data_IF_604346098349
#
_entry.id   IF_604346098349
#
_cell.length_a   1.000
_cell.length_b   1.000
_cell.length_c   1.000
_cell.angle_alpha   90.00
_cell.angle_beta   90.00
_cell.angle_gamma   90.00
#
_symmetry.space_group_name_H-M   'P 1'
#
loop_
_entity.id
_entity.type
_entity.pdbx_description
1 polymer ?
#
# COMPACT_ATOMS: atom_id res chain seq x y z
N UNK A 1 -0.41 -30.26 57.66
CA UNK A 1 0.43 -31.27 57.18
C UNK A 1 -0.50 -30.47 55.47
N UNK A 2 0.47 -29.49 54.79
CA UNK A 2 0.43 -29.28 53.46
C UNK A 2 0.52 -29.84 52.99
N UNK A 3 -0.01 -30.40 51.79
CA UNK A 3 -0.63 -31.02 50.56
C UNK A 3 0.51 -30.45 49.63
N UNK A 4 1.86 -30.13 49.00
CA UNK A 4 2.59 -30.22 47.82
C UNK A 4 1.67 -30.77 47.09
N UNK A 5 0.99 -30.47 45.67
CA UNK A 5 0.77 -31.27 44.97
C UNK A 5 1.71 -30.92 43.83
N UNK A 6 2.54 -31.56 43.10
CA UNK A 6 3.46 -31.72 41.96
C UNK A 6 2.10 -31.43 40.89
N UNK A 7 2.44 -30.42 40.20
CA UNK A 7 1.61 -30.70 38.98
C UNK A 7 2.17 -31.77 38.14
N UNK A 8 1.02 -32.56 37.12
CA UNK A 8 2.07 -33.59 36.08
C UNK A 8 2.61 -32.90 34.98
N UNK A 9 3.23 -33.96 34.37
CA UNK A 9 4.35 -33.08 32.99
C UNK A 9 3.54 -32.60 31.77
N UNK A 10 2.21 -33.17 31.82
CA UNK A 10 1.29 -32.47 30.81
C UNK A 10 0.84 -31.31 31.21
N UNK A 11 0.97 -30.65 32.47
CA UNK A 11 0.86 -29.04 32.48
C UNK A 11 1.93 -28.34 32.26
N UNK A 12 3.07 -28.55 31.82
CA UNK A 12 4.48 -28.07 31.81
C UNK A 12 4.67 -27.41 30.53
N UNK A 13 3.87 -28.22 29.23
CA UNK A 13 3.90 -28.09 28.29
C UNK A 13 3.71 -27.11 27.14
N UNK A 14 1.78 -26.80 28.41
CA UNK A 14 0.81 -25.19 27.97
C UNK A 14 1.88 -24.23 28.68
N UNK A 15 2.74 -24.18 30.10
CA UNK A 15 3.29 -23.02 30.19
C UNK A 15 4.55 -22.62 29.15
N UNK A 16 5.18 -23.88 28.76
CA UNK A 16 6.52 -23.77 28.51
C UNK A 16 6.62 -23.08 26.86
N UNK A 17 5.02 -23.54 25.91
CA UNK A 17 5.01 -22.79 24.77
C UNK A 17 4.34 -20.97 25.40
N UNK A 18 3.42 -20.90 26.29
CA UNK A 18 2.97 -19.34 26.77
C UNK A 18 4.61 -18.83 27.06
N UNK A 19 5.94 -19.43 28.03
CA UNK A 19 6.70 -18.82 28.21
C UNK A 19 7.50 -18.56 26.80
N UNK A 20 7.66 -19.60 25.81
CA UNK A 20 8.10 -19.68 24.22
C UNK A 20 7.25 -17.69 23.52
N UNK A 21 6.27 -17.94 23.65
CA UNK A 21 5.14 -17.26 22.67
C UNK A 21 5.76 -15.86 23.47
N UNK A 22 5.95 -15.42 24.76
CA UNK A 22 6.42 -14.75 25.22
C UNK A 22 7.57 -13.94 25.07
N UNK A 23 8.29 -15.08 24.86
CA UNK A 23 9.94 -14.89 24.49
C UNK A 23 10.12 -14.29 22.88
N UNK A 24 9.22 -14.65 22.47
CA UNK A 24 8.83 -14.52 20.51
C UNK A 24 8.18 -12.54 20.42
N UNK A 25 7.21 -12.13 21.62
CA UNK A 25 7.03 -10.88 21.56
C UNK A 25 8.42 -10.15 22.47
N UNK A 26 9.34 -10.48 22.08
CA UNK A 26 10.40 -9.68 22.00
C UNK A 26 10.02 -7.84 21.27
N UNK A 27 9.11 -7.03 21.83
CA UNK A 27 9.04 -5.55 21.20
C UNK A 27 9.83 -5.20 21.13
N UNK A 28 10.67 -5.32 20.00
CA UNK A 28 11.94 -4.43 19.31
C UNK A 28 11.19 -2.98 18.58
N UNK A 29 11.27 -1.89 19.71
CA UNK A 29 10.73 -0.72 19.35
C UNK A 29 11.24 -0.57 17.93
N UNK A 30 10.77 -0.13 17.11
CA UNK A 30 11.29 0.02 15.92
C UNK A 30 11.92 1.46 15.94
N UNK A 31 13.26 1.92 15.52
CA UNK A 31 13.66 2.87 15.95
C UNK A 31 12.99 3.88 14.39
N UNK A 32 12.44 5.22 15.32
CA UNK A 32 11.16 5.82 14.19
C UNK A 32 12.46 7.42 13.96
N UNK A 33 13.43 7.76 14.31
CA UNK A 33 13.33 8.72 14.53
C UNK A 33 15.40 8.71 14.54
N UNK A 34 15.88 9.98 13.42
CA UNK A 34 17.07 10.78 13.61
C UNK A 34 17.47 11.52 14.51
N UNK A 35 18.31 11.48 15.17
CA UNK A 35 18.79 12.48 16.31
C UNK A 35 19.99 13.10 15.74
N UNK A 36 20.67 13.86 16.64
CA UNK A 36 22.24 14.23 16.66
C UNK A 36 23.13 13.15 16.85
N UNK A 37 22.74 12.14 17.86
CA UNK A 37 23.47 11.25 18.13
C UNK A 37 23.45 9.89 17.08
N UNK A 38 22.20 9.95 16.15
CA UNK A 38 22.27 8.77 15.64
C UNK A 38 21.78 9.13 13.68
N UNK A 39 22.97 8.68 13.19
CA UNK A 39 22.51 9.05 11.81
C UNK A 39 22.03 7.38 10.92
N UNK A 40 21.84 7.31 10.10
CA UNK A 40 21.51 6.27 8.96
C UNK A 40 22.84 6.05 8.22
N UNK A 41 22.99 4.68 8.13
CA UNK A 41 24.47 4.53 6.98
C UNK A 41 23.72 3.70 5.95
N UNK A 42 24.17 3.40 4.63
CA UNK A 42 23.59 2.98 3.12
C UNK A 42 22.63 1.18 4.38
N UNK A 43 23.08 0.66 4.77
CA UNK A 43 22.49 -0.96 4.90
C UNK A 43 21.66 -0.56 6.53
N UNK A 44 21.16 0.76 6.84
CA UNK A 44 20.57 0.89 7.88
C UNK A 44 18.97 1.28 7.65
N UNK A 45 18.24 1.35 8.52
CA UNK A 45 17.16 1.59 7.98
C UNK A 45 16.63 2.09 9.64
N UNK A 46 15.62 3.09 9.38
CA UNK A 46 14.26 3.59 10.68
C UNK A 46 13.23 2.78 10.20
N UNK A 47 12.16 2.84 10.97
CA UNK A 47 10.51 2.32 10.57
C UNK A 47 9.78 3.21 11.53
N UNK A 48 8.52 3.30 10.59
CA UNK A 48 7.39 3.87 11.86
C UNK A 48 7.31 2.93 12.68
N UNK A 49 6.37 3.79 13.68
CA UNK A 49 5.74 2.90 14.73
C UNK A 49 5.16 1.52 14.23
N UNK A 50 4.20 1.53 13.32
CA UNK A 50 3.39 0.39 12.90
C UNK A 50 4.28 -0.43 11.48
N UNK A 51 5.65 -0.07 11.69
CA UNK A 51 6.66 -0.89 10.57
C UNK A 51 6.33 -0.90 9.27
N UNK A 52 4.87 -0.43 8.95
CA UNK A 52 4.61 -0.27 7.06
C UNK A 52 5.62 0.45 6.62
N UNK A 53 6.05 1.47 6.85
CA UNK A 53 6.84 2.35 6.19
C UNK A 53 8.36 2.42 7.14
N UNK A 54 9.76 2.25 5.59
CA UNK A 54 10.81 2.29 6.66
C UNK A 54 11.30 3.74 5.38
N UNK A 55 12.35 4.19 6.23
CA UNK A 55 13.32 5.17 5.52
C UNK A 55 14.70 5.23 5.59
N UNK A 56 15.47 4.53 4.82
CA UNK A 56 16.94 4.33 3.88
C UNK A 56 17.14 4.40 2.74
N UNK A 57 18.71 3.96 2.12
CA UNK A 57 19.20 3.91 1.54
C UNK A 57 19.18 2.86 0.31
N UNK A 58 18.52 3.29 -1.11
CA UNK A 58 18.03 1.89 -1.81
C UNK A 58 18.61 2.46 -3.27
N UNK A 59 18.45 1.61 -4.27
CA UNK A 59 19.07 1.33 -5.72
C UNK A 59 17.82 1.68 -6.48
N UNK A 60 17.08 2.37 -7.43
CA UNK A 60 16.40 1.76 -8.60
C UNK A 60 16.77 0.74 -9.32
N UNK A 61 15.48 0.00 -9.49
CA UNK A 61 15.79 -1.34 -10.71
C UNK A 61 16.64 -0.42 -11.88
N UNK A 62 17.63 -1.39 -12.18
CA UNK A 62 18.76 -1.36 -13.12
C UNK A 62 19.74 0.16 -13.62
N UNK A 63 19.63 0.40 -12.01
CA UNK A 63 20.64 1.49 -11.56
C UNK A 63 21.92 1.31 -10.67
N UNK A 64 22.94 1.64 -9.76
CA UNK A 64 23.85 1.77 -9.03
C UNK A 64 23.91 2.75 -8.49
N UNK A 65 23.10 3.88 -8.32
CA UNK A 65 23.33 5.07 -7.91
C UNK A 65 22.23 4.53 -6.60
N UNK A 66 22.79 5.32 -5.39
CA UNK A 66 21.81 5.22 -4.09
C UNK A 66 21.22 6.77 -3.78
N UNK A 67 20.12 6.39 -3.27
CA UNK A 67 19.30 7.57 -2.75
C UNK A 67 18.33 7.13 -1.63
N UNK A 68 18.59 8.08 -0.54
CA UNK A 68 17.93 7.96 0.95
C UNK A 68 16.31 8.34 0.25
N UNK A 69 15.60 7.48 0.51
CA UNK A 69 13.83 7.56 0.83
C UNK A 69 13.12 6.42 1.57
N UNK A 70 11.55 6.72 1.36
CA UNK A 70 10.70 6.38 2.04
C UNK A 70 10.10 5.36 1.37
N UNK A 71 10.00 4.16 1.59
CA UNK A 71 9.20 3.46 1.26
C UNK A 71 8.19 2.19 2.18
N UNK A 72 6.72 1.58 1.33
CA UNK A 72 5.74 1.16 1.65
C UNK A 72 6.10 -0.11 2.06
N UNK A 73 6.11 -1.31 2.61
CA UNK A 73 6.77 -2.24 2.96
C UNK A 73 7.67 -2.55 1.95
N UNK A 74 7.87 -2.25 0.83
CA UNK A 74 9.18 -2.71 -0.22
C UNK A 74 9.25 -1.68 -0.75
N UNK A 75 10.64 -1.77 -1.28
CA UNK A 75 11.53 -0.60 -1.86
C UNK A 75 11.07 -0.28 -3.48
N UNK A 76 9.89 -1.32 -3.74
CA UNK A 76 9.30 -1.47 -4.95
C UNK A 76 8.11 -0.31 -4.97
N UNK A 77 8.20 0.76 -3.73
CA UNK A 77 6.63 1.34 -3.07
C UNK A 77 7.34 2.54 -3.01
N UNK A 78 8.24 3.16 -3.44
CA UNK A 78 8.63 4.23 -3.16
C UNK A 78 8.05 5.43 -2.93
N UNK A 79 7.70 5.93 -1.71
CA UNK A 79 6.92 7.35 -1.70
C UNK A 79 7.23 8.84 -1.52
N UNK A 80 8.91 8.39 -1.47
CA UNK A 80 9.74 9.88 -1.05
C UNK A 80 11.13 9.41 -0.84
N UNK A 81 11.56 10.92 -2.00
CA UNK A 81 13.14 10.37 -2.40
C UNK A 81 13.75 12.01 -1.89
N UNK A 82 14.77 12.17 -1.47
CA UNK A 82 15.92 13.10 -0.54
C UNK A 82 16.43 13.59 -1.65
N UNK A 83 17.56 12.74 -1.91
CA UNK A 83 18.66 13.11 -3.18
C UNK A 83 18.05 13.02 -4.34
N UNK A 84 16.99 13.05 -4.91
CA UNK A 84 17.00 12.83 -6.01
C UNK A 84 17.32 12.89 -7.43
N UNK A 85 17.65 14.22 -7.78
CA UNK A 85 18.51 15.03 -8.54
C UNK A 85 19.86 15.13 -7.93
N UNK A 86 20.44 14.62 -6.85
CA UNK A 86 22.19 14.36 -6.31
C UNK A 86 22.16 13.06 -6.05
N UNK A 87 22.66 12.18 -6.52
CA UNK A 87 22.29 11.06 -6.26
C UNK A 87 24.27 10.52 -5.96
N UNK A 88 24.38 9.43 -4.95
CA UNK A 88 25.52 8.77 -4.30
C UNK A 88 25.80 7.63 -5.29
N UNK A 89 27.06 8.15 -5.80
CA UNK A 89 27.74 6.64 -6.94
C UNK A 89 28.15 5.66 -5.91
N UNK A 90 28.11 5.54 -4.73
CA UNK A 90 28.81 4.27 -4.06
C UNK A 90 27.27 4.06 -2.87
N UNK A 91 28.06 3.43 -1.46
CA UNK A 91 27.43 2.73 -0.70
C UNK A 91 27.72 3.57 0.66
N UNK A 92 28.45 4.60 0.44
CA UNK A 92 28.92 6.02 1.55
C UNK A 92 28.14 6.83 2.03
N UNK A 93 26.61 6.60 1.53
CA UNK A 93 25.99 7.52 1.93
C UNK A 93 25.72 7.41 3.67
N UNK A 94 25.35 8.55 4.27
CA UNK A 94 25.04 8.88 5.70
C UNK A 94 23.87 9.87 5.43
N UNK A 95 22.82 9.60 5.62
CA UNK A 95 21.41 10.57 6.13
C UNK A 95 21.63 10.47 7.91
N UNK A 96 21.61 12.49 8.35
CA UNK A 96 22.02 12.69 9.20
C UNK A 96 21.59 14.11 10.02
N UNK A 97 21.34 14.42 11.17
CA UNK A 97 20.92 15.78 11.36
C UNK A 97 22.57 16.18 11.82
N UNK A 98 22.55 17.92 11.06
CA UNK A 98 23.66 18.26 10.65
C UNK A 98 24.07 19.14 11.79
N UNK A 99 24.67 19.78 11.77
CA UNK A 99 25.57 20.74 12.50
C UNK A 99 25.25 22.21 12.68
N UNK A 100 23.94 22.53 11.71
CA UNK A 100 22.98 23.57 11.62
C UNK A 100 21.54 22.99 11.91
N UNK A 101 21.82 21.45 12.79
CA UNK A 101 20.03 21.32 13.01
C UNK A 101 19.20 20.91 11.57
N UNK A 102 19.83 20.42 10.15
CA UNK A 102 19.39 20.32 9.22
C UNK A 102 19.32 18.74 9.31
N UNK A 103 18.11 18.45 8.85
CA UNK A 103 18.61 17.11 8.18
C UNK A 103 19.37 17.16 6.63
N UNK A 104 19.87 16.01 6.48
CA UNK A 104 21.23 16.03 5.07
C UNK A 104 21.54 14.58 4.87
N UNK A 105 21.82 14.84 3.43
CA UNK A 105 22.43 13.54 2.93
C UNK A 105 23.88 13.80 2.46
N UNK A 106 24.85 12.87 3.31
CA UNK A 106 26.38 13.28 3.01
C UNK A 106 26.93 11.80 2.19
N UNK A 107 27.60 12.03 1.44
CA UNK A 107 29.02 11.35 0.55
C UNK A 107 29.67 11.03 1.99
N UNK A 108 30.66 9.94 1.21
CA UNK A 108 32.07 9.44 1.66
C UNK A 108 32.86 10.82 2.46
N UNK A 109 32.74 11.61 1.42
CA UNK A 109 33.84 13.19 1.03
C UNK A 109 33.02 14.01 2.01
N UNK A 110 31.86 13.57 3.23
CA UNK A 110 30.99 14.83 4.12
C UNK A 110 30.95 15.58 3.19
N UNK A 111 30.00 15.47 1.80
CA UNK A 111 29.78 16.65 0.48
C UNK A 111 28.31 16.58 0.88
N UNK A 112 27.23 17.53 1.24
CA UNK A 112 26.27 17.57 1.35
C UNK A 112 25.71 17.70 -0.03
N UNK A 113 24.40 16.44 -0.31
CA UNK A 113 23.95 15.94 -1.76
C UNK A 113 22.63 16.86 -1.63
N UNK A 114 21.65 16.54 -0.27
CA UNK A 114 21.15 16.76 0.52
C UNK A 114 20.50 17.73 2.01
N UNK A 115 19.82 18.41 1.84
CA UNK A 115 19.38 19.51 2.66
C UNK A 115 17.82 19.63 2.84
N UNK A 116 17.50 19.69 4.28
CA UNK A 116 16.26 20.70 4.42
C UNK A 116 15.88 22.02 4.28
N UNK A 117 17.36 22.29 4.27
CA UNK A 117 16.92 24.13 4.21
C UNK A 117 16.50 24.69 4.81
N UNK A 118 16.24 24.54 6.45
CA UNK A 118 15.59 24.92 6.92
C UNK A 118 16.26 26.20 7.90
N UNK A 119 15.92 27.53 7.49
CA UNK A 119 16.82 28.96 7.84
C UNK A 119 16.53 29.00 9.80
N UNK A 120 16.52 27.91 10.31
CA UNK A 120 16.05 28.43 11.72
C UNK A 120 17.61 28.68 12.73
N UNK A 121 17.23 29.25 13.55
CA UNK A 121 18.89 29.44 14.33
C UNK A 121 18.50 27.86 15.62
N UNK A 122 18.40 26.63 15.15
CA UNK A 122 18.18 26.07 16.03
C UNK A 122 19.81 25.21 15.93
N UNK A 123 20.46 24.90 17.41
CA UNK A 123 21.41 23.75 17.05
C UNK A 123 21.56 22.75 16.69
N UNK A 124 22.42 22.28 16.87
CA UNK A 124 22.43 20.48 16.05
C UNK A 124 21.38 19.72 17.55
N UNK A 125 21.34 19.82 18.62
CA UNK A 125 20.89 18.66 19.69
C UNK A 125 19.32 19.37 20.49
N UNK A 126 18.50 20.32 19.34
CA UNK A 126 17.64 21.19 19.59
C UNK A 126 16.44 20.33 18.39
N UNK A 127 17.09 20.30 17.60
CA UNK A 127 16.24 18.94 16.35
C UNK A 127 16.34 17.61 16.03
N UNK A 128 15.02 16.73 15.74
CA UNK A 128 14.67 15.30 15.80
C UNK A 128 13.86 15.36 14.06
N UNK A 129 14.48 14.46 13.48
CA UNK A 129 13.80 14.08 12.16
C UNK A 129 13.12 12.58 12.46
N UNK A 130 11.54 12.39 12.43
CA UNK A 130 10.65 11.59 12.91
C UNK A 130 9.73 10.82 11.60
N UNK A 131 10.13 9.96 11.49
CA UNK A 131 9.13 9.06 10.41
C UNK A 131 7.61 8.40 11.24
N UNK A 132 6.68 9.15 10.60
CA UNK A 132 5.28 8.98 11.32
C UNK A 132 4.66 8.04 10.33
N UNK A 133 3.90 6.97 10.74
CA UNK A 133 2.89 6.25 11.41
C UNK A 133 2.17 6.67 8.99
N UNK A 134 2.02 7.86 8.97
CA UNK A 134 1.48 8.31 8.13
C UNK A 134 2.25 8.25 6.61
N UNK A 135 3.72 8.28 6.84
CA UNK A 135 4.62 8.05 6.10
C UNK A 135 5.13 9.62 5.94
N UNK A 136 5.00 10.24 6.35
CA UNK A 136 5.48 12.14 6.92
C UNK A 136 6.91 11.84 7.60
N UNK A 137 7.73 12.57 6.73
CA UNK A 137 9.49 12.44 8.09
C UNK A 137 9.25 14.08 8.04
N UNK A 138 9.13 14.16 9.63
CA UNK A 138 8.84 15.43 10.14
C UNK A 138 10.26 15.88 10.97
N UNK A 139 10.66 16.97 10.64
CA UNK A 139 12.23 17.63 11.17
C UNK A 139 11.40 18.85 12.15
N UNK A 140 11.70 18.37 13.65
CA UNK A 140 10.86 19.34 14.62
C UNK A 140 12.16 19.49 16.16
N UNK A 141 11.56 20.60 16.15
CA UNK A 141 12.78 21.05 17.30
C UNK A 141 11.94 20.35 18.71
N UNK A 142 13.18 19.85 19.45
CA UNK A 142 12.56 18.90 20.14
C UNK A 142 12.37 20.05 21.43
N UNK A 143 12.93 21.21 21.93
CA UNK A 143 12.45 22.20 23.01
C UNK A 143 11.03 22.79 22.98
N UNK A 144 10.68 23.24 21.75
CA UNK A 144 9.32 23.61 21.34
C UNK A 144 7.67 22.87 20.72
N UNK A 145 8.45 21.14 20.24
CA UNK A 145 7.93 20.32 19.91
C UNK A 145 7.36 20.96 17.83
N UNK A 146 8.02 22.38 17.39
CA UNK A 146 7.20 22.91 16.17
C UNK A 146 7.76 21.76 14.98
N UNK A 147 7.06 22.17 14.42
CA UNK A 147 7.42 21.42 12.93
C UNK A 147 8.37 22.56 12.04
N UNK A 148 9.25 22.02 11.84
CA UNK A 148 10.36 22.96 11.31
C UNK A 148 10.60 22.52 9.50
N UNK A 149 10.42 21.31 8.97
CA UNK A 149 10.37 20.92 8.20
C UNK A 149 9.65 19.70 7.80
N UNK A 150 8.90 18.96 6.86
CA UNK A 150 8.04 17.52 6.30
C UNK A 150 8.41 17.51 4.95
N UNK A 151 8.13 16.19 4.84
CA UNK A 151 8.39 15.40 3.98
C UNK A 151 7.26 15.57 2.18
N UNK A 152 6.19 15.48 3.36
CA UNK A 152 4.94 16.17 2.56
C UNK A 152 4.48 17.11 1.93
N UNK A 153 5.01 18.27 2.59
CA UNK A 153 5.02 19.54 1.74
C UNK A 153 6.27 19.64 0.97
N UNK A 154 7.48 18.77 0.31
CA UNK A 154 8.26 18.61 -0.21
C UNK A 154 8.17 17.17 -0.94
N UNK A 155 6.72 16.84 -2.10
CA UNK A 155 6.71 15.53 -2.70
C UNK A 155 8.05 15.39 -3.86
N UNK A 156 8.00 13.76 -4.05
CA UNK A 156 8.65 13.44 -5.40
C UNK A 156 7.68 13.51 -6.55
N UNK A 157 7.60 12.50 -7.15
CA UNK A 157 6.79 11.53 -7.71
C UNK A 157 5.62 10.87 -7.50
N UNK A 158 5.40 10.60 -5.85
CA UNK A 158 4.68 9.96 -5.48
C UNK A 158 3.64 10.40 -4.06
N UNK A 159 2.44 10.27 -4.24
CA UNK A 159 1.47 10.75 -3.26
C UNK A 159 0.82 9.67 -2.34
N UNK A 160 0.86 9.96 -0.70
CA UNK A 160 0.14 8.86 -0.49
C UNK A 160 -1.10 9.20 0.01
N UNK A 161 -1.92 8.26 0.97
CA UNK A 161 -3.14 9.46 1.83
C UNK A 161 -3.08 10.29 2.34
N UNK A 162 -3.85 11.52 2.44
CA UNK A 162 -3.76 12.72 2.76
C UNK A 162 -2.72 13.61 2.59
N UNK A 163 -1.70 13.59 1.81
CA UNK A 163 -0.57 14.08 0.92
C UNK A 163 -1.83 15.18 0.19
N UNK A 164 -0.76 16.50 -0.19
CA UNK A 164 -2.09 17.52 -0.76
C UNK A 164 -0.99 18.47 -2.14
N UNK A 165 -2.25 18.13 -3.15
CA UNK A 165 -1.50 19.54 -3.81
C UNK A 165 -2.03 20.45 -3.69
N UNK A 166 -1.13 21.47 -3.75
CA UNK A 166 -1.78 22.78 -3.13
C UNK A 166 -1.04 23.96 -3.32
N UNK A 167 -1.59 25.18 -3.39
CA UNK A 167 -1.23 26.48 -4.19
C UNK A 167 -1.86 27.46 -3.06
N UNK A 168 -0.75 28.18 -2.48
CA UNK A 168 -1.22 29.28 -1.91
C UNK A 168 -1.15 30.64 -3.08
N UNK A 169 -2.31 31.31 -2.85
CA UNK A 169 -2.24 32.43 -3.99
C UNK A 169 -1.64 33.91 -3.52
N UNK A 170 -1.58 33.58 -2.26
CA UNK A 170 -1.04 35.03 -1.85
C UNK A 170 0.23 35.40 -1.46
N UNK A 171 1.13 33.68 -1.47
CA UNK A 171 2.69 33.51 -1.36
C UNK A 171 3.06 33.11 -2.45
N UNK A 172 1.94 32.05 -3.87
CA UNK A 172 3.05 31.65 -5.12
C UNK A 172 3.22 30.07 -4.21
N UNK A 173 3.26 30.07 -3.47
CA UNK A 173 3.99 28.73 -2.83
C UNK A 173 3.18 27.43 -3.46
N UNK A 174 3.94 26.51 -4.04
CA UNK A 174 3.03 25.07 -4.31
C UNK A 174 3.42 24.17 -3.85
N UNK A 175 2.72 22.99 -3.81
CA UNK A 175 3.37 21.56 -3.05
C UNK A 175 2.63 20.62 -4.58
N UNK A 176 3.78 20.18 -4.98
CA UNK A 176 3.65 20.12 -6.77
C UNK A 176 4.33 18.91 -6.89
N UNK A 177 4.28 17.74 -7.53
CA UNK A 177 4.64 16.42 -7.55
C UNK A 177 5.07 16.46 -9.12
N UNK A 178 6.72 15.92 -8.64
CA UNK A 178 7.74 15.69 -10.58
C UNK A 178 7.69 14.45 -10.96
N UNK A 179 7.41 13.94 -11.66
CA UNK A 179 7.55 12.40 -12.50
C UNK A 179 8.67 12.00 -12.88
N UNK A 180 9.27 10.74 -12.23
CA UNK A 180 10.58 10.55 -12.50
C UNK A 180 11.27 10.92 -14.14
N UNK A 181 12.69 10.88 -13.92
CA UNK A 181 13.09 11.17 -15.42
C UNK A 181 12.59 9.97 -16.22
N UNK A 182 13.03 8.87 -15.68
CA UNK A 182 12.98 7.26 -16.36
C UNK A 182 12.45 6.07 -15.34
N UNK A 183 12.12 4.58 -15.52
CA UNK A 183 12.01 4.03 -14.47
C UNK A 183 13.35 3.59 -13.49
N UNK A 184 14.64 3.43 -14.08
CA UNK A 184 15.83 3.42 -13.11
C UNK A 184 16.07 5.00 -12.99
N UNK A 185 15.62 5.84 -13.27
CA UNK A 185 16.32 6.95 -12.63
C UNK A 185 15.29 8.71 -12.44
N UNK A 186 14.94 8.48 -10.76
CA UNK A 186 14.14 9.20 -10.28
C UNK A 186 14.53 10.46 -10.15
N UNK A 187 15.60 11.23 -10.71
CA UNK A 187 15.75 12.55 -10.90
C UNK A 187 14.10 12.85 -11.75
N UNK A 188 14.67 14.21 -11.76
CA UNK A 188 13.16 15.22 -12.02
C UNK A 188 13.03 15.57 -13.46
N UNK A 189 11.95 14.78 -13.74
CA UNK A 189 11.42 14.23 -14.87
C UNK A 189 10.96 15.55 -15.77
N UNK A 190 10.35 15.49 -16.51
CA UNK A 190 9.79 16.05 -17.47
C UNK A 190 8.04 16.83 -17.14
N UNK A 191 7.31 15.84 -16.54
CA UNK A 191 5.81 16.13 -16.01
C UNK A 191 6.09 16.65 -15.03
N UNK A 192 5.40 17.48 -14.50
CA UNK A 192 4.93 18.34 -13.22
C UNK A 192 2.94 18.73 -12.92
N UNK A 193 2.63 18.33 -11.73
CA UNK A 193 1.48 18.23 -11.31
C UNK A 193 1.39 19.24 -10.00
N UNK A 194 0.32 20.11 -10.32
CA UNK A 194 0.02 21.26 -9.69
C UNK A 194 -1.60 21.90 -9.84
N UNK A 195 -1.68 22.45 -8.63
CA UNK A 195 -3.59 23.06 -8.45
C UNK A 195 -3.35 24.22 -9.19
N UNK A 196 -4.13 24.97 -9.96
CA UNK A 196 -4.09 25.97 -10.69
C UNK A 196 -5.96 26.66 -10.69
N UNK A 197 -6.01 27.55 -11.00
CA UNK A 197 -6.97 28.41 -11.70
C UNK A 197 -7.62 28.97 -10.02
N UNK A 198 -7.59 28.98 -9.41
CA UNK A 198 -8.23 28.75 -8.03
C UNK A 198 -9.53 29.49 -7.67
N UNK A 199 -9.96 30.60 -8.67
CA UNK A 199 -11.45 30.51 -8.43
C UNK A 199 -12.31 29.53 -9.22
N UNK A 200 -12.13 28.56 -9.73
CA UNK A 200 -12.68 27.42 -10.33
C UNK A 200 -11.42 26.45 -10.17
N UNK A 201 -11.21 25.86 -8.99
CA UNK A 201 -9.33 24.85 -9.00
C UNK A 201 -9.80 23.88 -9.91
N UNK A 202 -8.41 23.40 -10.63
CA UNK A 202 -8.27 22.31 -12.00
C UNK A 202 -7.02 21.85 -11.15
N UNK A 203 -6.37 20.58 -11.53
CA UNK A 203 -5.04 19.70 -11.12
C UNK A 203 -4.95 19.89 -12.81
N UNK A 204 -3.34 20.45 -12.78
CA UNK A 204 -2.74 20.50 -14.28
C UNK A 204 -1.46 19.62 -14.31
N UNK A 205 -1.87 19.02 -15.20
CA UNK A 205 -0.90 18.06 -15.56
C UNK A 205 0.01 19.26 -16.95
N UNK A 206 1.66 19.31 -16.38
CA UNK A 206 2.73 19.92 -17.12
C UNK A 206 3.23 19.53 -18.18
N UNK A 207 4.15 19.46 -19.06
CA UNK A 207 5.43 18.77 -19.55
C UNK A 207 6.21 20.49 -19.81
N UNK A 208 7.28 20.54 -19.43
CA UNK A 208 8.47 20.68 -19.00
C UNK A 208 8.16 22.03 -18.04
N UNK A 209 7.12 22.16 -17.33
CA UNK A 209 6.58 22.95 -15.96
C UNK A 209 5.85 24.47 -17.19
N UNK A 210 5.33 24.39 -18.15
CA UNK A 210 5.14 25.43 -19.24
C UNK A 210 4.32 25.67 -20.26
N UNK A 211 3.82 23.78 -20.46
CA UNK A 211 3.05 23.53 -21.71
C UNK A 211 2.35 22.62 -21.09
N UNK A 212 0.51 23.26 -20.60
CA UNK A 212 -0.18 22.08 -20.03
C UNK A 212 -0.62 21.25 -21.24
N UNK A 213 -0.16 20.24 -20.72
CA UNK A 213 -0.29 18.70 -21.06
C UNK A 213 -1.51 17.92 -20.92
N UNK A 214 -2.10 18.24 -19.76
CA UNK A 214 -3.80 17.66 -19.17
C UNK A 214 -3.70 18.50 -18.05
N UNK A 215 -5.32 18.39 -18.35
CA UNK A 215 -6.33 19.21 -16.81
C UNK A 215 -7.37 18.19 -16.41
N UNK A 216 -8.05 18.00 -15.25
CA UNK A 216 -8.51 17.47 -15.11
C UNK A 216 -10.14 18.39 -15.29
N UNK A 217 -9.97 19.89 -15.68
CA UNK A 217 -11.05 20.29 -15.59
C UNK A 217 -12.08 21.00 -13.90
N UNK A 218 -12.43 21.48 -13.67
CA UNK A 218 -12.79 22.75 -12.58
C UNK A 218 -13.71 21.83 -11.79
N UNK A 219 -13.31 21.68 -10.41
CA UNK A 219 -13.48 21.01 -9.52
C UNK A 219 -15.58 21.12 -8.96
N UNK A 220 -16.31 20.10 -9.32
CA UNK A 220 -17.99 20.80 -9.05
C UNK A 220 -18.44 20.36 -7.69
N UNK A 221 -17.49 19.90 -6.51
CA UNK A 221 -18.06 19.92 -5.13
C UNK A 221 -17.77 18.45 -5.05
N UNK A 222 -17.90 17.31 -6.07
CA UNK A 222 -18.03 16.23 -5.89
C UNK A 222 -16.45 15.17 -6.58
N UNK A 223 -16.46 16.02 -7.93
CA UNK A 223 -15.20 15.38 -8.81
C UNK A 223 -14.97 16.27 -9.50
N UNK A 224 -13.76 16.39 -10.48
CA UNK A 224 -13.07 17.13 -11.56
C UNK A 224 -13.75 16.73 -13.12
N UNK A 225 -14.40 17.57 -13.51
CA UNK A 225 -15.31 17.22 -14.90
C UNK A 225 -14.52 16.47 -16.13
N UNK A 226 -12.93 16.69 -15.93
CA UNK A 226 -12.42 16.18 -17.33
C UNK A 226 -11.95 14.76 -16.47
N UNK A 227 -12.20 14.24 -14.99
CA UNK A 227 -11.64 13.17 -14.44
C UNK A 227 -13.56 12.46 -13.80
N UNK A 228 -13.98 12.41 -14.17
CA UNK A 228 -15.48 11.83 -13.83
C UNK A 228 -15.23 10.95 -12.97
N UNK A 229 -14.00 9.74 -13.10
CA UNK A 229 -13.89 8.55 -12.15
C UNK A 229 -13.24 8.88 -10.69
N UNK A 230 -13.20 9.82 -10.56
CA UNK A 230 -12.43 10.65 -9.40
C UNK A 230 -12.93 11.35 -8.67
N UNK A 231 -14.79 10.28 -8.14
CA UNK A 231 -15.47 10.81 -7.61
C UNK A 231 -15.12 11.14 -5.91
N UNK A 232 -15.64 11.87 -4.97
CA UNK A 232 -15.85 11.71 -3.44
C UNK A 232 -16.54 10.64 -3.18
N UNK A 233 -16.32 9.66 -2.44
CA UNK A 233 -17.22 8.77 -2.15
C UNK A 233 -16.77 8.90 -0.28
N UNK A 234 -18.40 8.44 0.09
CA UNK A 234 -18.37 8.79 1.48
C UNK A 234 -17.17 7.86 2.31
N UNK A 235 -16.57 6.84 1.82
CA UNK A 235 -15.10 6.12 2.45
C UNK A 235 -13.69 6.63 1.91
N UNK A 236 -14.34 6.58 0.22
CA UNK A 236 -12.96 6.43 -1.04
C UNK A 236 -13.13 8.18 -1.36
N UNK A 237 -12.17 8.94 -1.65
CA UNK A 237 -12.45 10.17 -2.58
C UNK A 237 -11.40 11.13 -2.40
N UNK A 238 -11.63 12.06 -3.60
CA UNK A 238 -10.92 13.04 -3.76
C UNK A 238 -11.56 13.82 -2.54
N UNK A 239 -10.90 15.28 -1.87
CA UNK A 239 -11.23 16.13 -1.44
C UNK A 239 -10.50 17.43 -2.03
N UNK A 240 -11.55 18.88 -1.98
CA UNK A 240 -10.93 19.62 -2.25
C UNK A 240 -11.48 20.76 -1.10
N UNK A 241 -10.02 21.71 -0.36
CA UNK A 241 -10.37 22.25 0.88
C UNK A 241 -9.66 23.42 0.86
N UNK A 242 -9.20 24.10 1.71
CA UNK A 242 -8.46 25.34 2.07
C UNK A 242 -7.68 25.16 3.64
N UNK A 243 -7.27 25.86 3.73
CA UNK A 243 -6.01 26.73 4.93
C UNK A 243 -6.86 27.99 5.40
N UNK A 244 -6.65 28.56 6.90
CA UNK A 244 -6.76 29.53 7.17
C UNK A 244 -5.77 30.70 6.56
N UNK A 245 -4.54 30.28 5.71
CA UNK A 245 -3.66 31.55 5.67
C UNK A 245 -3.99 31.44 4.13
N UNK A 246 -5.09 30.67 3.49
CA UNK A 246 -5.42 30.80 2.26
C UNK A 246 -4.98 30.01 1.52
N UNK A 247 -4.22 28.45 1.81
CA UNK A 247 -3.54 27.75 1.02
C UNK A 247 -5.07 26.88 0.22
N UNK A 248 -5.40 26.61 -1.01
CA UNK A 248 -5.75 25.82 -1.43
C UNK A 248 -5.31 24.64 -2.01
N UNK A 249 -6.04 23.41 -1.62
CA UNK A 249 -5.99 22.17 -1.61
C UNK A 249 -6.58 21.20 -2.47
N UNK A 250 -5.96 19.96 -2.70
CA UNK A 250 -6.52 18.77 -3.22
C UNK A 250 -5.56 17.81 -2.24
N UNK A 251 -6.76 16.85 -2.05
CA UNK A 251 -5.77 15.33 -0.99
C UNK A 251 -6.87 14.40 -1.59
N UNK A 252 -6.57 13.01 -1.12
CA UNK A 252 -7.34 12.58 -1.59
C UNK A 252 -7.18 11.07 -0.03
N UNK A 253 -8.34 10.52 0.60
CA UNK A 253 -8.70 10.00 1.51
C UNK A 253 -8.87 8.28 1.17
N UNK A 254 -8.40 7.19 2.25
CA UNK A 254 -9.24 6.02 2.08
C UNK A 254 -9.53 5.61 3.32
N UNK A 255 -10.82 4.84 3.57
CA UNK A 255 -11.24 4.86 4.88
C UNK A 255 -10.66 3.40 5.42
N UNK A 256 -10.34 2.56 4.56
CA UNK A 256 -9.63 1.03 5.00
C UNK A 256 -7.94 1.59 5.30
N UNK A 257 -7.31 1.69 5.95
CA UNK A 257 -5.98 1.31 5.87
C UNK A 257 -5.53 0.65 5.29
N UNK A 258 -5.92 -0.40 5.39
CA UNK A 258 -5.18 -1.60 4.57
C UNK A 258 -5.68 -1.47 2.93
N UNK A 259 -6.20 -0.73 2.70
CA UNK A 259 -6.23 -0.21 0.94
C UNK A 259 -4.91 0.98 1.01
N UNK A 260 -4.14 1.26 1.49
CA UNK A 260 -3.14 1.99 1.34
C UNK A 260 -2.23 1.85 -0.13
N UNK A 261 -2.38 2.44 -1.03
CA UNK A 261 -2.54 3.04 -2.36
C UNK A 261 -1.56 4.31 -2.40
N UNK A 262 -0.70 4.02 -3.19
CA UNK A 262 0.82 5.25 -3.61
C UNK A 262 0.03 5.54 -4.94
N UNK A 263 -0.27 6.82 -4.76
CA UNK A 263 -0.48 7.19 -6.83
C UNK A 263 0.77 8.12 -6.99
N UNK A 264 1.67 7.88 -7.78
CA UNK A 264 2.42 8.46 -8.77
C UNK A 264 1.96 8.94 -10.30
N UNK A 265 2.65 10.05 -10.49
CA UNK A 265 3.06 10.57 -11.79
C UNK A 265 3.79 9.52 -12.41
N UNK A 266 3.71 9.09 -13.39
CA UNK A 266 4.42 8.31 -14.68
C UNK A 266 5.28 9.18 -15.23
N UNK A 267 6.49 8.43 -16.13
CA UNK A 267 7.41 9.14 -16.87
C UNK A 267 6.92 9.52 -18.42
N UNK A 268 5.74 9.20 -18.19
CA UNK A 268 4.96 9.67 -19.41
C UNK A 268 3.84 10.81 -19.30
N UNK A 269 4.10 10.89 -18.46
CA UNK A 269 2.66 12.53 -17.55
C UNK A 269 1.31 11.17 -17.62
N UNK A 270 1.68 10.64 -16.87
CA UNK A 270 -0.28 9.53 -16.69
C UNK A 270 0.30 9.66 -14.97
N UNK A 271 -1.28 9.66 -14.80
CA UNK A 271 -1.35 9.20 -12.73
C UNK A 271 -1.65 7.46 -12.93
N UNK A 272 -1.10 6.88 -12.11
CA UNK A 272 -1.19 5.58 -11.67
C UNK A 272 -1.17 5.19 -10.04
N UNK A 273 -2.09 4.81 -9.86
CA UNK A 273 -2.35 4.39 -8.44
C UNK A 273 -1.80 2.78 -8.49
N UNK A 274 -1.42 2.47 -7.29
CA UNK A 274 -0.64 1.15 -7.34
C UNK A 274 -0.77 0.62 -5.75
N UNK A 275 -1.65 -0.80 -5.92
CA UNK A 275 -1.79 -1.23 -4.54
C UNK A 275 -0.53 -2.75 -4.37
N UNK A 276 -0.40 -2.41 -2.78
CA UNK A 276 0.60 -3.49 -2.59
C UNK A 276 0.50 -5.14 -2.39
N UNK A 277 -1.09 -4.83 -1.97
CA UNK A 277 -2.01 -6.20 -1.55
C UNK A 277 -2.36 -6.82 -2.44
N UNK A 278 -2.06 -5.68 -3.87
CA UNK A 278 -2.81 -6.79 -5.22
C UNK A 278 -4.29 -6.02 -5.63
N UNK A 279 -4.83 -5.16 -7.07
CA UNK A 279 -5.39 -4.85 -6.86
C UNK A 279 -5.39 -4.29 -8.85
N UNK A 280 -6.38 -3.80 -9.37
CA UNK A 280 -6.47 -3.62 -10.82
C UNK A 280 -5.58 -2.30 -10.37
N UNK A 281 -4.57 -1.97 -11.01
CA UNK A 281 -3.77 -0.40 -11.03
C UNK A 281 -4.92 0.65 -11.73
N UNK A 282 -5.01 1.47 -11.35
CA UNK A 282 -5.82 2.66 -12.10
C UNK A 282 -4.97 3.80 -12.80
N UNK A 283 -5.07 3.71 -14.12
CA UNK A 283 -4.48 5.03 -14.63
C UNK A 283 -5.64 5.99 -14.70
N UNK A 284 -5.02 7.15 -14.43
CA UNK A 284 -6.07 8.17 -14.91
C UNK A 284 -5.29 8.66 -16.09
N UNK A 285 -5.73 8.33 -17.29
CA UNK A 285 -4.91 8.40 -18.39
C UNK A 285 -4.91 7.34 -18.69
N UNK A 286 -4.81 6.19 -19.91
CA UNK A 286 -4.48 5.08 -20.76
C UNK A 286 -4.07 5.61 -21.53
N UNK A 287 -3.37 5.53 -22.54
CA UNK A 287 -2.91 5.81 -23.72
C UNK A 287 -3.88 5.07 -25.01
N UNK A 288 -4.37 5.62 -26.21
CA UNK A 288 -5.39 5.02 -27.02
C UNK A 288 -4.78 3.69 -27.26
N UNK A 289 -3.40 3.49 -27.55
CA UNK A 289 -3.46 1.87 -27.49
C UNK A 289 -3.34 0.39 -26.88
N UNK A 290 -3.64 1.46 -25.39
CA UNK A 290 -3.94 0.03 -24.17
C UNK A 290 -5.62 0.08 -24.08
N UNK A 291 -6.22 0.54 -24.57
CA UNK A 291 -7.58 0.63 -24.92
C UNK A 291 -8.23 -0.66 -25.35
N UNK A 292 -7.38 -0.97 -26.31
CA UNK A 292 -7.57 -2.46 -27.43
C UNK A 292 -7.45 -3.86 -26.70
N UNK A 293 -6.78 -3.98 -25.66
CA UNK A 293 -6.23 -5.48 -25.06
C UNK A 293 -7.19 -5.68 -24.00
N UNK A 294 -8.17 -5.56 -24.18
CA UNK A 294 -9.33 -5.84 -23.31
C UNK A 294 -10.19 -7.10 -23.38
N UNK A 295 -9.95 -7.61 -25.15
CA UNK A 295 -10.74 -8.99 -25.52
C UNK A 295 -10.00 -10.22 -25.27
N UNK A 296 -8.56 -9.87 -24.89
CA UNK A 296 -7.60 -11.35 -24.38
C UNK A 296 -8.58 -12.06 -22.60
N UNK A 297 -9.11 -11.33 -22.04
CA UNK A 297 -9.07 -12.11 -20.58
C UNK A 297 -10.35 -12.54 -20.94
N UNK A 298 -11.28 -12.07 -21.37
CA UNK A 298 -12.88 -12.43 -21.30
C UNK A 298 -12.68 -14.33 -21.86
N UNK A 299 -11.89 -14.46 -22.74
CA UNK A 299 -12.12 -15.90 -23.16
C UNK A 299 -11.45 -17.01 -22.39
N UNK A 300 -10.59 -16.12 -21.19
CA UNK A 300 -9.66 -16.92 -20.02
C UNK A 300 -11.04 -17.14 -18.82
N UNK A 301 -11.67 -16.12 -18.66
CA UNK A 301 -13.13 -16.02 -18.06
C UNK A 301 -14.02 -16.99 -18.02
N UNK A 302 -14.15 -17.13 -19.24
CA UNK A 302 -15.81 -17.93 -19.86
C UNK A 302 -14.73 -19.27 -19.63
N UNK A 303 -13.27 -20.08 -20.20
CA UNK A 303 -13.03 -20.77 -19.94
C UNK A 303 -13.40 -21.56 -18.78
N UNK A 304 -12.88 -20.95 -17.74
CA UNK A 304 -12.62 -20.92 -16.03
C UNK A 304 -14.05 -21.68 -15.76
N UNK A 305 -15.26 -20.38 -16.26
CA UNK A 305 -16.52 -20.52 -15.57
C UNK A 305 -17.11 -22.11 -16.18
N UNK A 306 -16.60 -22.67 -17.62
CA UNK A 306 -16.94 -23.56 -18.19
C UNK A 306 -16.28 -25.01 -17.68
N UNK A 307 -14.80 -25.07 -17.18
CA UNK A 307 -14.60 -25.54 -16.89
C UNK A 307 -14.89 -26.00 -15.63
N UNK A 308 -15.24 -25.27 -14.59
CA UNK A 308 -15.75 -25.30 -13.01
C UNK A 308 -17.01 -26.04 -12.88
N UNK A 309 -18.33 -25.50 -14.27
CA UNK A 309 -19.23 -25.93 -14.55
C UNK A 309 -19.53 -27.85 -14.91
N UNK A 310 -18.24 -27.95 -15.84
CA UNK A 310 -17.65 -29.14 -15.92
C UNK A 310 -17.78 -30.21 -15.18
N UNK A 311 -16.91 -29.82 -14.09
CA UNK A 311 -16.28 -30.28 -12.75
C UNK A 311 -17.56 -30.85 -11.57
N UNK A 312 -18.21 -29.86 -11.48
CA UNK A 312 -19.47 -29.84 -10.78
C UNK A 312 -20.10 -30.74 -11.29
N UNK A 313 -20.75 -30.77 -12.58
CA UNK A 313 -21.80 -31.94 -13.32
C UNK A 313 -21.01 -33.29 -13.02
N UNK A 314 -19.74 -33.69 -12.83
CA UNK A 314 -18.79 -34.66 -13.12
C UNK A 314 -18.76 -35.22 -12.18
N UNK A 315 -18.97 -34.29 -10.36
CA UNK A 315 -18.88 -34.60 -9.46
C UNK A 315 -20.69 -34.96 -8.85
N UNK A 316 -21.49 -34.53 -9.55
CA UNK A 316 -22.91 -34.64 -8.97
C UNK A 316 -23.11 -36.37 -9.78
N UNK A 317 -22.87 -36.54 -10.99
CA UNK A 317 -23.04 -38.09 -11.51
C UNK A 317 -22.04 -38.98 -10.75
N UNK A 318 -21.10 -38.68 -10.43
CA UNK A 318 -20.14 -39.81 -9.66
C UNK A 318 -21.27 -39.92 -8.34
N UNK A 319 -21.38 -39.13 -7.78
CA UNK A 319 -22.18 -38.68 -6.01
C UNK A 319 -23.67 -39.49 -6.49
N UNK A 320 -24.17 -39.53 -7.44
CA UNK A 320 -25.43 -39.68 -7.87
C UNK A 320 -25.54 -41.42 -7.97
N UNK A 321 -24.33 -41.63 -8.81
CA UNK A 321 -23.87 -43.42 -8.88
C UNK A 321 -23.70 -43.87 -7.78
N UNK A 322 -22.78 -43.10 -6.81
CA UNK A 322 -22.38 -44.48 -5.75
C UNK A 322 -23.69 -44.15 -4.80
N UNK A 323 -24.70 -43.04 -4.93
CA UNK A 323 -25.71 -43.54 -3.93
C UNK A 323 -26.42 -44.41 -3.99
N UNK A 324 -27.20 -44.50 -6.27
CA UNK A 324 -27.47 -45.66 -6.63
C UNK A 324 -26.94 -47.32 -6.42
N UNK A 325 -25.26 -47.10 -6.38
CA UNK A 325 -24.71 -48.37 -6.02
C UNK A 325 -24.94 -48.71 -4.53
N UNK A 326 -24.91 -48.08 -3.22
CA UNK A 326 -24.92 -48.10 -2.31
C UNK A 326 -26.48 -48.61 -2.18
N UNK A 327 -27.77 -48.13 -2.87
CA UNK A 327 -28.71 -48.60 -2.79
C UNK A 327 -28.98 -50.15 -3.16
N UNK A 328 -28.89 -50.08 -4.40
CA UNK A 328 -28.56 -51.19 -5.31
C UNK A 328 -28.64 -52.90 -4.33
N UNK A 329 -26.86 -52.19 -3.73
CA UNK A 329 -26.46 -53.14 -3.04
C UNK A 329 -27.07 -53.29 -1.81
N UNK A 330 -28.17 -53.14 -1.65
CA UNK A 330 -29.09 -53.16 -0.45
C UNK A 330 -30.33 -53.87 -0.67
N UNK A 331 -30.41 -53.92 -1.96
CA UNK A 331 -31.83 -54.75 -2.35
C UNK A 331 -31.60 -56.47 -2.90
N UNK A 332 -30.06 -56.53 -2.78
CA UNK A 332 -29.41 -57.77 -3.18
C UNK A 332 -29.45 -58.73 -1.63
N UNK A 333 -30.30 -57.96 -0.61
CA UNK A 333 -29.94 -58.65 0.33
C UNK A 333 -30.90 -58.82 1.12
N UNK A 334 -31.99 -59.44 1.06
CA UNK A 334 -33.25 -59.78 1.56
C UNK A 334 -34.22 -59.93 0.19
N UNK A 335 -34.39 -61.44 0.39
CA UNK A 335 -35.55 -61.93 0.00
C UNK A 335 -35.77 -63.31 1.37
N UNK A 336 -36.94 -62.98 1.51
CA UNK A 336 -37.09 -63.82 2.62
C UNK A 336 -38.44 -64.69 2.18
N UNK A 337 -38.55 -65.65 2.08
CA UNK A 337 -39.63 -66.69 2.60
C UNK A 337 -40.69 -66.63 1.59
N UNK A 338 -40.60 -67.69 0.21
CA UNK A 338 -41.87 -68.05 -0.70
C UNK A 338 -41.62 -70.18 -0.18
N UNK A 339 -42.04 -70.11 1.10
CA UNK A 339 -41.92 -71.62 1.70
C UNK A 339 -43.39 -71.38 2.59
N UNK A 340 -44.11 -70.37 2.89
CA UNK A 340 -45.07 -69.99 3.69
C UNK A 340 -46.92 -69.68 2.70
N UNK A 341 -46.97 -70.46 1.24
CA UNK A 341 -48.64 -70.26 1.16
C UNK A 341 -48.59 -71.13 0.10
N UNK A 342 -48.08 -72.47 0.41
CA UNK A 342 -48.74 -73.76 -0.27
C UNK A 342 -49.25 -74.63 1.25
N UNK A 343 -49.63 -74.30 2.04
CA UNK A 343 -50.25 -74.72 3.22
C UNK A 343 -51.66 -74.41 3.39
N UNK A 344 -52.22 -73.81 2.65
CA UNK A 344 -53.68 -73.50 3.08
C UNK A 344 -54.46 -73.31 1.58
N UNK A 345 -54.08 -74.27 1.09
CA UNK A 345 -55.11 -74.67 -0.21
C UNK A 345 -55.71 -76.36 -0.63
N UNK A 346 -55.52 -76.98 1.09
CA UNK A 346 -55.90 -78.33 1.36
C UNK A 346 -56.93 -78.45 1.93
N UNK A 347 -57.70 -77.50 2.59
CA UNK A 347 -58.63 -77.16 3.79
C UNK A 347 -60.13 -76.49 3.40
N UNK A 348 -60.60 -76.58 2.33
CA UNK A 348 -61.43 -76.75 1.79
C UNK A 348 -62.53 -77.56 1.08
N UNK A 349 -62.08 -79.02 1.38
CA UNK A 349 -62.79 -80.01 1.06
C UNK A 349 -63.05 -80.42 2.52
N UNK A 350 -64.31 -80.02 3.35
CA UNK A 350 -65.35 -80.59 4.05
C UNK A 350 -65.93 -79.63 4.38
N UNK A 351 -66.97 -79.14 3.80
CA UNK A 351 -68.77 -78.45 3.86
C UNK A 351 -69.33 -77.53 3.03
N UNK A 352 -69.78 -78.51 2.24
CA UNK A 352 -71.12 -78.53 1.30
C UNK A 352 -71.18 -80.21 0.65
#
# INVERSE_FOLDING_TARGET
MKFMGFLSPASYIPIALLIFSIFYVGSTSAIDAITSARSIRDHETISSNNTDLKLGFFSPENSTNRYLGIWYLSQSYIIWIANRDNPLTDSSGVGKIHNDGNLVVLNGQNLILWSSNVSANSTTNSTVAQLQDSGNLVLRDIATGKTLWDSFSHPADAAVPTMRVATNPNTGKKIEYVSRKTPSDPSSGYFTVSLERLGAPEVFFWYNKTRPYYRTGPWNGRFFLGTPRLSTEYLYGWRFDHDDDGTVYVTYSVADPTAYGTLSITTTGTLKLHFPYGGADLFIRTPYSLLGAGKKGRGRIALIVAVTGAIGIITLVVCAYLVWRKWSAKRTGKVPGLDSMRSHIVRDRMRS
#
